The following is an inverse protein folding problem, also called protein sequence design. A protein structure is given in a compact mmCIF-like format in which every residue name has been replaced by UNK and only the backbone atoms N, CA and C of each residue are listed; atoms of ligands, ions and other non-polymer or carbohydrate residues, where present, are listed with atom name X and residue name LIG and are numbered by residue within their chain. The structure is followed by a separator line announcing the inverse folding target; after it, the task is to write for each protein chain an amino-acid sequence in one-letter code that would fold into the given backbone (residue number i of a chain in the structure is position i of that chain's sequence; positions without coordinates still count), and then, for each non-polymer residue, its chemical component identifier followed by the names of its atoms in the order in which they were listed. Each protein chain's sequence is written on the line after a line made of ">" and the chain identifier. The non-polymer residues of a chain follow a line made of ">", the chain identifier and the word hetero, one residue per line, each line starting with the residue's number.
data_IF_546640608092
#
_entry.id   IF_546640608092
#
_cell.length_a   1.000
_cell.length_b   1.000
_cell.length_c   1.000
_cell.angle_alpha   90.00
_cell.angle_beta   90.00
_cell.angle_gamma   90.00
#
_symmetry.space_group_name_H-M   'P 1'
#
loop_
_entity.id
_entity.type
_entity.pdbx_description
1 polymer ?
#
# COMPACT_ATOMS: atom_id res chain seq x y z
N UNK A 1 -15.53 -7.55 -7.24
CA UNK A 1 -14.26 -8.52 -7.23
C UNK A 1 -14.20 -9.04 -5.95
N UNK A 2 -13.97 -10.62 -5.69
CA UNK A 2 -14.12 -10.92 -4.30
C UNK A 2 -12.43 -11.21 -4.31
N UNK A 3 -11.97 -10.63 -2.53
CA UNK A 3 -10.22 -10.52 -2.10
C UNK A 3 -9.91 -12.21 -1.76
N UNK A 4 -8.89 -12.26 -2.24
CA UNK A 4 -8.63 -13.31 -1.24
C UNK A 4 -7.06 -12.91 -0.53
N UNK A 5 -6.82 -13.26 0.87
CA UNK A 5 -5.52 -13.11 1.69
C UNK A 5 -4.57 -14.32 1.13
N UNK A 6 -3.75 -13.47 0.55
CA UNK A 6 -2.27 -14.41 0.08
C UNK A 6 -1.00 -14.42 0.68
N UNK A 7 -0.64 -15.14 1.31
CA UNK A 7 0.72 -15.03 1.81
C UNK A 7 1.75 -15.23 1.11
N UNK A 8 2.60 -14.03 0.99
CA UNK A 8 3.85 -14.42 0.46
C UNK A 8 5.48 -14.78 1.50
N UNK A 9 5.88 -15.41 1.26
CA UNK A 9 7.23 -16.37 1.80
C UNK A 9 8.37 -16.02 1.46
N UNK A 10 9.44 -15.16 1.35
CA UNK A 10 10.78 -15.58 0.86
C UNK A 10 11.11 -16.43 2.00
N UNK A 11 11.99 -17.59 1.83
CA UNK A 11 12.62 -18.44 2.93
C UNK A 11 13.75 -17.71 3.30
N UNK A 12 14.90 -18.26 4.25
CA UNK A 12 15.62 -17.50 5.03
C UNK A 12 17.10 -17.91 4.12
N UNK A 13 17.07 -18.61 3.48
CA UNK A 13 18.41 -19.06 2.25
C UNK A 13 18.16 -17.85 1.41
N UNK A 14 17.35 -17.65 0.96
CA UNK A 14 17.20 -16.77 -0.20
C UNK A 14 17.41 -14.83 0.66
N UNK A 15 17.22 -14.90 1.81
CA UNK A 15 17.28 -13.09 2.37
C UNK A 15 18.92 -13.67 2.52
N UNK A 16 19.26 -14.28 3.42
CA UNK A 16 20.88 -14.11 3.44
C UNK A 16 20.90 -13.76 4.29
N UNK A 17 21.86 -12.52 4.44
CA UNK A 17 22.06 -11.84 5.91
C UNK A 17 21.37 -10.25 5.73
N UNK A 18 19.85 -10.19 4.60
CA UNK A 18 18.82 -9.34 4.51
C UNK A 18 18.35 -9.17 5.92
N UNK A 19 17.79 -8.07 6.60
CA UNK A 19 16.47 -7.74 7.62
C UNK A 19 15.59 -7.67 7.52
N UNK A 20 15.29 -7.12 6.41
CA UNK A 20 13.81 -6.78 5.77
C UNK A 20 13.97 -6.61 4.30
N UNK A 21 12.90 -6.49 3.81
CA UNK A 21 12.40 -6.62 2.60
C UNK A 21 11.12 -6.11 1.93
N UNK A 22 10.78 -5.65 0.71
CA UNK A 22 9.52 -4.64 0.26
C UNK A 22 9.22 -5.85 -0.48
N UNK A 23 7.70 -6.16 -0.56
CA UNK A 23 6.95 -7.22 -1.45
C UNK A 23 6.65 -5.84 -2.60
N UNK A 24 7.04 -6.33 -3.78
CA UNK A 24 6.64 -4.85 -4.85
C UNK A 24 5.85 -5.52 -6.39
N UNK A 25 5.00 -5.52 -6.68
CA UNK A 25 4.01 -6.32 -7.99
C UNK A 25 2.95 -4.99 -8.64
N UNK A 26 2.07 -5.80 -9.36
CA UNK A 26 1.70 -5.30 -10.18
C UNK A 26 0.03 -4.82 -9.25
N UNK A 27 0.09 -5.00 -8.39
CA UNK A 27 -0.80 -4.86 -6.99
C UNK A 27 -0.81 -3.17 -6.51
N UNK A 28 0.82 -2.70 -6.79
CA UNK A 28 1.02 -1.67 -6.00
C UNK A 28 1.64 -1.07 -7.39
N UNK A 29 1.83 -1.17 -8.47
CA UNK A 29 2.44 -0.65 -9.64
C UNK A 29 3.91 -0.55 -9.57
N UNK A 30 4.38 -1.41 -8.79
CA UNK A 30 6.01 -2.29 -8.85
C UNK A 30 6.75 -0.34 -8.24
N UNK A 31 5.84 0.32 -7.34
CA UNK A 31 5.48 1.71 -6.40
C UNK A 31 6.45 1.01 -5.36
N UNK A 32 8.10 1.22 -4.82
CA UNK A 32 8.46 1.01 -3.56
C UNK A 32 8.29 1.57 -2.47
N UNK A 33 7.39 3.02 -2.65
CA UNK A 33 6.58 3.36 -1.64
C UNK A 33 5.53 2.94 -1.20
N UNK A 34 4.85 2.07 -1.95
CA UNK A 34 3.75 1.41 -1.60
C UNK A 34 3.74 -0.18 -1.47
N UNK A 35 4.92 -0.69 -1.46
CA UNK A 35 5.84 -1.94 -0.84
C UNK A 35 5.15 -2.57 0.53
N UNK A 36 4.71 -3.74 0.12
CA UNK A 36 4.48 -4.20 1.23
C UNK A 36 5.59 -5.10 2.23
N UNK A 37 5.77 -4.48 3.52
CA UNK A 37 7.19 -4.82 4.31
C UNK A 37 6.64 -6.09 4.83
N UNK A 38 8.23 -6.43 4.53
CA UNK A 38 7.75 -8.37 5.13
C UNK A 38 8.36 -8.40 6.37
N UNK A 39 7.81 -9.49 7.05
CA UNK A 39 7.94 -9.33 8.70
C UNK A 39 9.02 -10.41 8.90
N UNK A 40 10.06 -10.81 9.73
CA UNK A 40 11.45 -11.44 10.13
C UNK A 40 10.48 -12.44 10.78
N UNK A 41 10.54 -13.71 10.29
CA UNK A 41 10.14 -14.91 11.28
C UNK A 41 11.24 -15.32 11.79
N UNK A 42 10.94 -16.23 13.10
CA UNK A 42 12.04 -16.79 14.13
C UNK A 42 12.88 -17.97 13.43
N UNK A 43 12.35 -18.83 12.04
CA UNK A 43 13.42 -19.42 11.50
C UNK A 43 14.36 -18.46 9.70
N UNK A 44 14.46 -17.11 10.28
CA UNK A 44 14.66 -16.26 9.40
C UNK A 44 13.93 -15.50 8.11
N UNK A 45 13.08 -16.50 7.80
CA UNK A 45 12.43 -16.33 6.72
C UNK A 45 11.42 -15.05 7.14
N UNK A 46 11.55 -14.27 5.88
CA UNK A 46 10.46 -12.73 5.66
C UNK A 46 8.87 -13.46 5.29
N UNK A 47 7.97 -12.86 5.75
CA UNK A 47 6.54 -12.99 5.38
C UNK A 47 5.82 -11.45 5.41
N UNK A 48 4.65 -11.53 4.20
CA UNK A 48 3.81 -10.78 4.38
C UNK A 48 2.49 -11.62 4.05
N UNK A 49 1.37 -10.74 3.92
CA UNK A 49 -0.37 -10.88 3.69
C UNK A 49 -0.97 -9.95 3.04
N UNK A 50 -1.22 -9.98 1.76
CA UNK A 50 -2.30 -8.93 1.28
C UNK A 50 -2.96 -9.85 0.88
N UNK A 51 -4.29 -8.72 0.32
CA UNK A 51 -5.74 -9.16 -0.09
C UNK A 51 -5.64 -8.50 -1.66
N UNK A 52 -5.75 -9.57 -2.57
CA UNK A 52 -5.43 -9.77 -3.80
C UNK A 52 -6.75 -9.44 -4.15
N UNK A 53 -6.94 -9.43 -5.84
CA UNK A 53 -8.55 -9.66 -6.66
C UNK A 53 -8.55 -11.61 -6.83
N UNK A 54 -9.39 -12.13 -6.28
CA UNK A 54 -9.51 -13.40 -6.56
C UNK A 54 -9.49 -13.88 -7.75
N UNK A 55 -9.37 -14.84 -8.51
CA UNK A 55 -8.98 -15.02 -10.09
C UNK A 55 -8.14 -14.61 -11.13
N UNK A 56 -7.46 -13.65 -10.18
CA UNK A 56 -6.40 -12.78 -10.67
C UNK A 56 -5.03 -13.61 -10.71
N UNK A 57 -4.36 -13.13 -11.83
CA UNK A 57 -2.54 -13.44 -11.94
C UNK A 57 -2.04 -12.14 -11.58
N UNK A 58 -0.64 -12.13 -10.42
CA UNK A 58 0.38 -11.13 -10.53
C UNK A 58 1.18 -11.18 -10.44
N UNK A 59 1.89 -10.38 -11.60
CA UNK A 59 3.31 -10.34 -11.13
C UNK A 59 3.99 -9.54 -9.99
N UNK A 60 4.96 -10.09 -9.30
CA UNK A 60 5.67 -9.36 -8.11
C UNK A 60 7.19 -10.40 -7.82
N UNK A 61 8.11 -9.32 -7.46
CA UNK A 61 9.36 -9.41 -6.33
C UNK A 61 9.61 -9.21 -5.39
N UNK A 62 10.26 -9.44 -4.69
CA UNK A 62 11.51 -8.65 -3.84
C UNK A 62 12.08 -8.16 -3.45
N UNK A 63 12.53 -6.26 -3.11
CA UNK A 63 13.34 -5.72 -2.85
C UNK A 63 13.94 -5.67 -1.16
N UNK A 64 14.70 -6.56 -1.35
CA UNK A 64 15.17 -6.45 0.02
C UNK A 64 16.37 -5.00 0.56
N UNK A 65 16.56 -5.22 2.03
CA UNK A 65 17.23 -3.88 2.40
C UNK A 65 18.59 -3.53 1.77
N UNK A 66 19.17 -4.92 1.41
CA UNK A 66 20.26 -4.46 0.93
C UNK A 66 20.58 -3.90 -0.79
N UNK A 67 19.51 -3.98 -1.17
CA UNK A 67 18.82 -3.42 -2.49
C UNK A 67 18.73 -4.51 -3.84
N UNK A 68 19.13 -5.75 -3.18
CA UNK A 68 18.97 -6.67 -3.61
C UNK A 68 17.55 -7.05 -4.55
N UNK A 69 17.30 -7.36 -5.52
CA UNK A 69 16.20 -8.17 -5.98
C UNK A 69 16.06 -9.46 -6.32
N UNK A 70 15.08 -10.07 -5.34
CA UNK A 70 15.00 -11.67 -5.79
C UNK A 70 14.10 -12.05 -5.97
N UNK A 71 13.97 -13.34 -6.30
CA UNK A 71 12.60 -14.01 -7.05
C UNK A 71 11.93 -15.21 -5.78
N UNK A 72 11.10 -15.61 -5.77
CA UNK A 72 10.42 -16.34 -5.12
C UNK A 72 10.71 -17.93 -5.93
N UNK A 73 11.69 -18.70 -5.05
CA UNK A 73 11.36 -19.64 -5.51
C UNK A 73 10.39 -20.92 -5.18
N UNK A 74 9.26 -20.34 -5.10
CA UNK A 74 7.68 -20.95 -4.75
C UNK A 74 6.95 -20.10 -5.81
N UNK A 75 7.57 -19.75 -6.20
CA UNK A 75 5.98 -19.02 -7.47
C UNK A 75 5.76 -19.09 -8.58
N UNK A 76 4.03 -19.30 -8.76
CA UNK A 76 3.63 -20.26 -9.62
C UNK A 76 4.05 -20.12 -10.95
N UNK A 77 4.37 -19.32 -11.34
CA UNK A 77 5.10 -18.99 -12.86
C UNK A 77 6.22 -17.95 -12.41
N UNK A 78 7.05 -18.27 -13.81
CA UNK A 78 8.08 -16.51 -13.67
C UNK A 78 7.99 -16.02 -14.85
N UNK A 79 7.68 -14.86 -15.69
CA UNK A 79 7.62 -14.20 -16.30
C UNK A 79 8.96 -12.88 -17.01
N UNK A 80 9.26 -13.97 -17.94
CA UNK A 80 10.76 -13.04 -18.66
C UNK A 80 10.46 -11.65 -19.18
N UNK A 81 11.00 -10.71 -18.66
CA UNK A 81 10.88 -9.41 -19.59
C UNK A 81 11.72 -9.04 -20.11
N UNK A 82 11.88 -9.26 -21.28
CA UNK A 82 12.77 -9.11 -22.75
C UNK A 82 13.50 -7.88 -22.59
N UNK A 83 12.67 -6.93 -22.81
CA UNK A 83 13.48 -5.43 -22.85
C UNK A 83 14.05 -5.22 -21.57
N UNK A 84 14.45 -5.75 -20.71
CA UNK A 84 14.82 -5.36 -19.21
C UNK A 84 15.85 -6.39 -18.41
N UNK A 85 15.92 -8.15 -19.50
CA UNK A 85 16.49 -8.75 -19.24
C UNK A 85 16.11 -9.36 -17.59
N UNK A 86 15.13 -9.56 -17.00
CA UNK A 86 14.39 -9.97 -15.68
C UNK A 86 13.66 -10.25 -15.75
N UNK A 87 13.17 -11.51 -14.94
CA UNK A 87 12.02 -12.22 -14.31
C UNK A 87 11.34 -11.83 -13.32
N UNK A 88 9.91 -11.48 -13.42
CA UNK A 88 9.40 -11.88 -12.30
C UNK A 88 8.28 -12.60 -12.25
N UNK A 89 8.23 -13.07 -10.04
CA UNK A 89 7.71 -14.22 -10.38
C UNK A 89 6.37 -13.73 -10.87
N UNK A 90 5.18 -14.78 -10.74
CA UNK A 90 3.92 -14.46 -10.88
C UNK A 90 3.26 -15.13 -9.99
N UNK A 91 1.82 -15.14 -9.01
CA UNK A 91 1.22 -15.64 -8.29
C UNK A 91 -0.66 -15.57 -9.15
N UNK A 92 -0.75 -17.02 -9.12
CA UNK A 92 -2.29 -17.21 -9.20
C UNK A 92 -2.87 -17.13 -8.38
N UNK A 93 -4.11 -16.14 -7.88
CA UNK A 93 -4.78 -15.96 -6.46
C UNK A 93 -6.59 -16.78 -6.98
N UNK A 94 -6.02 -18.14 -6.43
CA UNK A 94 -7.78 -18.86 -6.74
C UNK A 94 -8.66 -18.32 -6.60
N UNK A 95 -9.76 -18.11 -7.43
CA UNK A 95 -11.07 -17.82 -7.67
C UNK A 95 -12.03 -18.33 -6.38
N UNK A 96 -12.81 -17.22 -6.39
CA UNK A 96 -13.28 -17.34 -4.70
C UNK A 96 -14.33 -18.36 -4.75
N UNK A 97 -14.30 -19.67 -4.80
CA UNK A 97 -15.72 -20.38 -4.50
C UNK A 97 -16.21 -20.20 -3.32
N UNK A 98 -17.70 -19.64 -3.55
CA UNK A 98 -18.43 -19.71 -2.35
C UNK A 98 -18.27 -20.84 -1.10
N UNK A 99 -18.32 -20.26 -0.14
CA UNK A 99 -17.69 -20.75 1.31
C UNK A 99 -18.01 -22.70 1.37
N UNK A 100 -17.09 -23.47 2.02
CA UNK A 100 -17.05 -24.13 2.91
C UNK A 100 -15.81 -24.13 3.92
N UNK A 101 -16.47 -24.29 4.88
CA UNK A 101 -15.18 -24.53 6.07
C UNK A 101 -15.02 -25.96 6.00
N UNK A 102 -13.58 -25.83 6.18
CA UNK A 102 -12.84 -27.34 6.68
C UNK A 102 -11.85 -26.68 7.57
N UNK A 103 -12.25 -26.15 8.43
CA UNK A 103 -11.41 -26.36 10.04
C UNK A 103 -11.02 -28.37 9.91
N UNK A 104 -9.81 -28.47 10.02
CA UNK A 104 -9.09 -29.12 10.63
C UNK A 104 -8.56 -28.60 11.94
N UNK A 105 -8.74 -28.20 12.74
CA UNK A 105 -8.52 -28.77 13.85
C UNK A 105 -7.54 -29.85 13.77
N UNK A 106 -6.15 -29.26 15.00
CA UNK A 106 -5.02 -29.69 15.43
C UNK A 106 -5.91 -30.87 16.26
N UNK A 107 -4.63 -31.94 16.88
CA UNK A 107 -4.39 -32.21 18.41
C UNK A 107 -4.11 -31.46 19.30
N UNK A 108 -5.27 -30.73 20.10
CA UNK A 108 -5.00 -30.01 21.31
C UNK A 108 -4.24 -31.39 22.24
N UNK A 109 -3.29 -30.73 23.23
CA UNK A 109 -3.46 -30.76 24.28
C UNK A 109 -2.50 -29.78 24.98
N UNK A 110 -3.78 -29.15 25.62
CA UNK A 110 -3.75 -28.56 27.30
C UNK A 110 -2.29 -27.36 27.74
N UNK A 111 -3.17 -26.31 28.78
CA UNK A 111 -4.49 -26.01 29.37
C UNK A 111 -4.30 -24.48 29.53
N UNK A 112 -5.35 -24.22 29.77
CA UNK A 112 -5.67 -22.58 30.12
C UNK A 112 -5.51 -22.33 31.38
N UNK A 113 -6.23 -21.27 32.13
CA UNK A 113 -6.66 -20.12 31.71
C UNK A 113 -6.58 -19.10 32.22
N UNK A 114 -6.34 -17.39 32.10
CA UNK A 114 -6.78 -16.49 32.60
C UNK A 114 -6.27 -15.15 31.86
N UNK A 115 -6.84 -13.72 31.72
CA UNK A 115 -8.46 -13.81 32.11
C UNK A 115 -8.67 -12.11 31.61
N UNK A 116 -9.14 -12.35 30.97
CA UNK A 116 -10.19 -10.36 30.66
C UNK A 116 -9.84 -9.04 30.87
N UNK A 117 -8.66 -8.57 30.35
CA UNK A 117 -9.44 -6.71 29.86
C UNK A 117 -9.64 -6.15 28.79
N UNK A 118 -10.27 -6.17 28.09
CA UNK A 118 -10.45 -4.79 27.56
C UNK A 118 -10.39 -3.40 28.06
N UNK A 119 -10.25 -2.35 27.81
CA UNK A 119 -10.65 -1.75 26.69
C UNK A 119 -9.73 -0.95 25.66
N UNK A 120 -9.65 -0.19 24.81
CA UNK A 120 -10.60 0.66 24.40
C UNK A 120 -10.15 1.64 22.71
N UNK A 121 -11.79 1.16 21.89
CA UNK A 121 -11.53 2.32 20.92
C UNK A 121 -11.03 3.63 21.15
N UNK A 122 -10.19 4.18 20.62
CA UNK A 122 -9.78 5.99 21.03
C UNK A 122 -10.55 6.14 19.56
N UNK A 123 -11.83 6.48 19.46
CA UNK A 123 -12.45 7.37 19.19
C UNK A 123 -12.07 8.71 20.12
N UNK A 124 -11.60 9.52 19.43
CA UNK A 124 -11.33 10.87 19.48
C UNK A 124 -12.03 11.67 18.83
N UNK A 125 -13.10 12.04 18.76
CA UNK A 125 -13.71 12.83 17.88
C UNK A 125 -12.71 14.74 18.47
N UNK A 126 -13.27 15.56 18.64
CA UNK A 126 -13.72 16.05 16.88
C UNK A 126 -12.59 16.79 16.34
N UNK A 127 -12.80 17.26 14.69
CA UNK A 127 -13.93 18.31 14.86
C UNK A 127 -14.79 17.84 12.89
N UNK A 128 -15.59 17.54 13.58
CA UNK A 128 -16.55 17.87 12.30
C UNK A 128 -16.77 19.09 11.76
N UNK A 129 -15.86 19.73 11.29
CA UNK A 129 -15.89 21.27 10.19
C UNK A 129 -16.87 20.97 8.80
N UNK A 130 -18.33 20.77 9.27
CA UNK A 130 -19.01 21.56 8.22
C UNK A 130 -18.48 22.36 7.17
N UNK A 131 -17.23 22.63 6.71
CA UNK A 131 -17.15 23.28 6.01
C UNK A 131 -15.13 22.29 5.48
N UNK A 132 -15.45 22.52 4.42
CA UNK A 132 -13.97 22.46 3.40
C UNK A 132 -12.60 22.22 3.80
N UNK A 133 -12.00 20.99 4.00
CA UNK A 133 -10.82 21.18 4.43
C UNK A 133 -9.72 22.36 3.44
N UNK A 134 -8.20 22.58 3.77
CA UNK A 134 -7.59 23.53 2.96
C UNK A 134 -6.60 22.41 2.97
N UNK A 135 -7.01 21.80 1.71
CA UNK A 135 -6.40 21.38 0.70
C UNK A 135 -4.68 21.49 0.07
N UNK A 136 -4.67 23.10 0.37
CA UNK A 136 -2.82 23.61 -0.33
C UNK A 136 -2.38 23.25 0.99
N UNK A 137 -2.61 22.57 2.18
CA UNK A 137 -1.54 22.01 3.18
C UNK A 137 -1.04 21.18 2.54
N UNK A 138 -1.70 20.37 1.29
CA UNK A 138 -0.76 19.14 0.42
C UNK A 138 -0.22 19.92 -0.71
N UNK A 139 1.53 19.46 -0.57
CA UNK A 139 2.66 19.97 -1.35
C UNK A 139 2.12 19.24 -2.50
N UNK A 140 2.71 20.49 -3.96
CA UNK A 140 2.09 20.39 -5.17
C UNK A 140 0.40 20.72 -5.19
N UNK A 141 -0.14 21.03 -4.24
CA UNK A 141 -1.41 21.37 -4.09
C UNK A 141 -1.76 23.39 -3.95
N UNK A 142 -1.54 23.85 -4.93
CA UNK A 142 -1.80 24.90 -4.83
C UNK A 142 -3.19 25.47 -4.89
N UNK A 143 -3.84 27.04 -4.71
CA UNK A 143 -5.06 27.64 -4.83
C UNK A 143 -5.95 27.10 -6.12
N UNK A 144 -5.10 26.58 -7.21
CA UNK A 144 -5.72 26.51 -8.32
C UNK A 144 -6.17 25.10 -8.38
N UNK A 145 -5.41 24.29 -8.24
CA UNK A 145 -5.41 22.80 -7.68
C UNK A 145 -6.90 22.35 -6.71
N UNK A 146 -6.64 22.84 -5.37
CA UNK A 146 -7.37 23.00 -4.75
C UNK A 146 -8.99 22.93 -5.03
N UNK A 147 -9.13 24.57 -5.61
CA UNK A 147 -10.38 24.79 -6.24
C UNK A 147 -11.04 24.06 -7.46
N UNK A 148 -10.07 23.45 -8.40
CA UNK A 148 -10.29 22.11 -9.26
C UNK A 148 -10.72 20.61 -8.31
N UNK A 149 -10.19 20.47 -7.82
CA UNK A 149 -10.49 19.44 -6.52
C UNK A 149 -12.09 19.63 -5.62
N UNK A 150 -11.93 20.64 -5.28
CA UNK A 150 -13.29 21.08 -4.75
C UNK A 150 -14.53 21.26 -5.89
N UNK A 151 -14.09 20.93 -6.78
CA UNK A 151 -15.11 21.15 -7.79
C UNK A 151 -15.27 19.94 -8.29
N UNK A 152 -14.55 19.02 -8.44
CA UNK A 152 -14.78 17.54 -8.65
C UNK A 152 -15.55 16.70 -7.43
N UNK A 153 -15.72 17.23 -5.99
CA UNK A 153 -16.23 17.41 -4.54
C UNK A 153 -15.30 16.75 -3.97
N UNK A 154 -13.86 16.58 -4.43
CA UNK A 154 -12.43 16.51 -3.36
C UNK A 154 -12.50 17.92 -2.60
N UNK A 155 -13.37 17.73 -1.07
CA UNK A 155 -13.41 18.53 -0.34
C UNK A 155 -12.77 19.02 0.95
N UNK A 156 -12.40 17.58 1.06
CA UNK A 156 -11.80 17.18 2.01
C UNK A 156 -10.51 16.50 1.80
N UNK A 157 -9.45 16.26 2.92
CA UNK A 157 -8.43 15.21 3.31
C UNK A 157 -8.42 14.11 3.26
N UNK A 158 -9.56 13.38 4.22
CA UNK A 158 -10.18 12.23 3.33
C UNK A 158 -10.91 12.29 2.36
N UNK A 159 -11.56 12.81 1.81
CA UNK A 159 -11.80 12.42 0.40
C UNK A 159 -10.61 12.46 -1.05
N UNK A 160 -9.71 13.62 -0.57
CA UNK A 160 -8.16 13.48 -1.12
C UNK A 160 -7.65 12.81 -0.79
N UNK A 161 -7.18 11.97 0.31
CA UNK A 161 -6.75 10.84 0.33
C UNK A 161 -7.43 9.12 -0.34
N UNK A 162 -8.48 9.26 -0.13
CA UNK A 162 -9.81 8.37 -0.45
C UNK A 162 -9.36 7.99 -2.03
N UNK A 163 -9.34 9.48 -2.84
CA UNK A 163 -8.80 9.35 -4.39
C UNK A 163 -7.53 8.82 -4.75
N UNK A 164 -7.68 8.56 -6.00
CA UNK A 164 -6.36 7.83 -6.74
C UNK A 164 -5.63 8.97 -7.97
N UNK A 165 -4.15 8.33 -7.33
CA UNK A 165 -3.99 9.17 -8.49
C UNK A 165 -3.98 9.56 -9.77
N UNK A 166 -4.73 8.47 -10.72
CA UNK A 166 -4.92 8.21 -11.80
C UNK A 166 -6.30 9.18 -11.81
N UNK A 167 -6.83 9.28 -11.22
CA UNK A 167 -8.23 10.13 -10.68
C UNK A 167 -7.61 12.10 -11.06
N UNK A 168 -6.65 11.74 -10.25
CA UNK A 168 -6.23 13.33 -9.64
C UNK A 168 -5.67 13.67 -10.80
N UNK A 169 -4.83 12.80 -11.61
CA UNK A 169 -4.23 12.99 -12.98
C UNK A 169 -5.20 13.36 -14.01
N UNK A 170 -5.82 12.89 -13.75
CA UNK A 170 -7.47 13.07 -14.71
C UNK A 170 -7.64 14.80 -14.55
N UNK A 171 -8.43 14.63 -13.56
CA UNK A 171 -9.17 16.36 -13.39
C UNK A 171 -7.82 17.12 -13.49
N UNK A 172 -6.33 17.40 -13.14
CA UNK A 172 -5.46 17.82 -14.16
C UNK A 172 -5.41 18.22 -15.34
N UNK A 173 -5.61 17.11 -16.13
CA UNK A 173 -5.26 16.86 -17.41
C UNK A 173 -6.51 17.08 -17.93
N UNK A 174 -7.57 17.58 -17.63
CA UNK A 174 -9.25 17.86 -18.00
C UNK A 174 -8.53 19.58 -17.48
N UNK A 175 -8.15 20.24 -16.74
CA UNK A 175 -7.65 21.38 -16.26
C UNK A 175 -6.35 22.06 -17.24
N UNK A 176 -5.69 21.60 -18.19
CA UNK A 176 -5.08 21.97 -19.06
C UNK A 176 -3.63 21.61 -18.92
N UNK A 177 -2.67 21.40 -19.25
CA UNK A 177 -1.38 21.03 -19.52
C UNK A 177 -0.55 21.41 -18.67
N UNK A 178 -0.93 22.98 -18.05
CA UNK A 178 0.08 24.14 -17.05
C UNK A 178 -0.56 23.13 -15.70
N UNK A 179 -1.10 22.13 -15.54
CA UNK A 179 -1.35 21.49 -14.33
C UNK A 179 -0.33 19.81 -14.32
N UNK A 180 -0.14 19.39 -15.71
CA UNK A 180 0.72 18.44 -15.68
C UNK A 180 1.74 18.34 -15.37
N UNK A 181 2.51 19.24 -14.97
CA UNK A 181 3.96 19.37 -14.27
C UNK A 181 3.62 18.79 -12.74
N UNK A 182 2.55 19.11 -11.84
CA UNK A 182 2.39 18.35 -10.76
C UNK A 182 2.30 16.85 -10.90
N UNK A 183 2.46 16.47 -9.38
CA UNK A 183 2.50 14.79 -9.63
C UNK A 183 1.57 14.52 -8.17
N UNK A 184 0.57 14.09 -8.76
CA UNK A 184 -0.67 13.99 -7.77
C UNK A 184 -0.15 12.27 -7.31
N UNK A 185 0.12 11.78 -7.18
CA UNK A 185 0.69 10.71 -6.85
C UNK A 185 0.83 10.14 -5.35
N UNK A 186 1.69 11.76 -4.94
CA UNK A 186 1.87 11.97 -3.52
C UNK A 186 0.37 13.01 -2.93
N UNK A 187 -0.16 13.16 -3.27
CA UNK A 187 -1.20 14.16 -2.87
C UNK A 187 -2.22 13.19 -2.09
N UNK A 188 -2.64 12.12 -2.63
CA UNK A 188 -3.60 11.16 -1.55
C UNK A 188 -2.76 10.75 -0.49
N UNK A 189 -1.26 10.28 -0.10
CA UNK A 189 -0.64 10.07 1.13
C UNK A 189 -0.45 11.15 2.41
N UNK A 190 -0.21 12.25 1.46
CA UNK A 190 -0.13 13.53 2.29
C UNK A 190 -1.48 13.86 3.12
N UNK A 191 -2.38 13.61 2.07
CA UNK A 191 -3.80 13.93 2.22
C UNK A 191 -4.66 12.75 3.80
N UNK A 192 -3.78 11.91 3.63
CA UNK A 192 -3.72 10.60 4.91
C UNK A 192 -3.63 11.00 6.20
N UNK A 193 -1.97 11.57 5.71
CA UNK A 193 -1.49 12.04 6.58
C UNK A 193 -2.12 13.18 7.67
N UNK A 194 -2.41 14.35 6.96
CA UNK A 194 -3.24 15.32 6.88
C UNK A 194 -4.70 14.88 8.03
N UNK A 195 -5.25 14.56 7.30
CA UNK A 195 -6.54 14.09 7.79
C UNK A 195 -6.36 12.77 8.98
N UNK A 196 -5.69 12.43 9.48
CA UNK A 196 -4.93 12.16 10.58
C UNK A 196 -4.20 12.47 11.59
N UNK A 197 -4.02 13.89 11.01
CA UNK A 197 -3.16 15.22 11.83
C UNK A 197 -1.99 15.10 12.43
N UNK A 198 -1.37 13.69 11.71
CA UNK A 198 0.12 13.30 11.49
C UNK A 198 0.52 14.87 10.84
N UNK A 199 0.86 15.95 11.62
CA UNK A 199 1.65 17.16 10.73
C UNK A 199 3.00 17.37 10.95
N UNK A 200 3.72 16.68 12.03
CA UNK A 200 5.41 16.80 12.06
C UNK A 200 5.71 15.13 10.20
N UNK A 201 4.79 13.84 10.11
CA UNK A 201 5.51 13.10 9.15
C UNK A 201 5.01 13.68 8.16
N UNK A 202 3.81 14.53 8.44
CA UNK A 202 3.51 15.49 6.41
C UNK A 202 4.96 16.20 6.02
N UNK A 203 5.45 17.00 7.62
CA UNK A 203 6.36 18.02 6.81
C UNK A 203 7.30 17.49 6.07
N UNK A 204 7.67 16.04 7.33
CA UNK A 204 8.87 15.50 6.56
C UNK A 204 8.63 14.89 5.00
N UNK A 205 7.83 14.06 5.00
CA UNK A 205 6.94 13.69 4.01
C UNK A 205 7.50 14.75 2.68
N UNK A 206 6.93 16.11 2.87
CA UNK A 206 7.59 17.10 2.08
C UNK A 206 8.44 17.81 2.11
N UNK A 207 9.64 17.80 3.18
CA UNK A 207 10.93 18.16 2.91
C UNK A 207 11.55 16.85 1.79
N UNK A 208 11.45 15.79 1.95
CA UNK A 208 11.46 14.75 1.26
C UNK A 208 11.40 15.05 0.02
N UNK A 209 10.16 15.39 -0.51
CA UNK A 209 9.70 15.63 -1.79
C UNK A 209 10.41 16.76 -2.67
N UNK A 210 10.43 18.30 -1.96
CA UNK A 210 10.94 19.15 -2.21
C UNK A 210 12.73 19.20 -2.14
N UNK A 211 13.11 17.97 -1.72
CA UNK A 211 14.59 18.07 -1.64
C UNK A 211 15.45 17.36 -2.57
N UNK A 212 14.44 16.57 -3.17
CA UNK A 212 14.81 15.77 -4.68
C UNK A 212 14.78 16.57 -5.77
N UNK A 213 16.24 17.29 -6.32
CA UNK A 213 16.47 17.52 -7.53
C UNK A 213 16.90 16.55 -8.44
#
# INVERSE_FOLDING_TARGET
>A
MAKTKVDFILPSEIVGEATSGLLLGEFNNWDYNFGFPLKKQKDGSLKTTISLDAGGRFEYRYLLNDGRWVNDSNADQYVHISKYQIENCVIAVPAAKATATKKVAAPKKTTAPKKAAAPKKVATAAKATTGSDDLTKVEGIGKKIAELLVKDGITTFELLGKSTAAKLKKILATAGPRYSIHVPTTWPKQAKLAAAGKWDELKKLQDELNGGK
#
